data_IF_551829949378
#
_entry.id   IF_551829949378
#
_cell.length_a   1.000
_cell.length_b   1.000
_cell.length_c   1.000
_cell.angle_alpha   90.00
_cell.angle_beta   90.00
_cell.angle_gamma   90.00
#
_symmetry.space_group_name_H-M   'P 1'
#
loop_
_entity.id
_entity.type
_entity.pdbx_description
1 polymer ?
#
# COMPACT_ATOMS: atom_id res chain seq x y z
N UNK A 1 20.27 1.85 18.18
CA UNK A 1 19.82 0.14 17.98
C UNK A 1 20.40 0.16 16.95
N UNK A 2 21.44 -0.94 16.54
CA UNK A 2 22.37 -1.13 15.51
C UNK A 2 21.45 -1.80 14.50
N UNK A 3 21.12 -1.46 13.52
CA UNK A 3 20.67 -2.18 12.50
C UNK A 3 21.56 -3.08 11.76
N UNK A 4 21.06 -4.08 11.93
CA UNK A 4 21.88 -5.05 10.73
C UNK A 4 21.82 -5.32 9.38
N UNK A 5 22.48 -5.91 8.71
CA UNK A 5 22.33 -6.20 7.12
C UNK A 5 21.21 -6.93 7.00
N UNK A 6 20.98 -7.86 7.67
CA UNK A 6 19.66 -9.37 7.34
C UNK A 6 18.52 -8.75 7.89
N UNK A 7 18.41 -7.33 8.61
CA UNK A 7 17.10 -7.20 8.88
C UNK A 7 16.59 -5.77 7.82
N UNK A 8 17.46 -5.44 6.92
CA UNK A 8 17.50 -4.63 5.36
C UNK A 8 17.46 -5.29 4.32
N UNK A 9 17.78 -6.61 4.64
CA UNK A 9 17.78 -7.61 3.41
C UNK A 9 16.05 -8.34 3.71
N UNK A 10 15.59 -8.39 4.64
CA UNK A 10 14.05 -8.83 5.18
C UNK A 10 13.34 -7.56 4.70
N UNK A 11 13.68 -6.36 5.16
CA UNK A 11 12.79 -5.08 4.51
C UNK A 11 12.21 -5.09 2.87
N UNK A 12 13.58 -5.25 2.39
CA UNK A 12 13.83 -5.62 0.75
C UNK A 12 13.25 -6.45 0.16
N UNK A 13 13.12 -7.39 0.89
CA UNK A 13 11.93 -8.87 0.43
C UNK A 13 10.69 -8.19 0.87
N UNK A 14 10.25 -7.96 1.85
CA UNK A 14 8.56 -7.44 2.14
C UNK A 14 8.54 -6.24 1.60
N UNK A 15 9.41 -5.24 0.54
CA UNK A 15 8.90 -4.14 0.03
C UNK A 15 8.25 -4.84 -1.31
N UNK A 16 9.46 -5.88 -2.08
CA UNK A 16 9.38 -6.34 -3.33
C UNK A 16 8.42 -7.33 -3.06
N UNK A 17 7.32 -7.74 -2.32
CA UNK A 17 6.38 -8.49 -2.11
C UNK A 17 5.31 -7.77 -2.10
N UNK A 18 5.01 -6.49 -1.62
CA UNK A 18 4.21 -5.27 -2.03
C UNK A 18 4.43 -5.47 -3.70
N UNK A 19 5.09 -5.60 -4.26
CA UNK A 19 5.17 -5.32 -5.95
C UNK A 19 4.08 -6.69 -6.12
N UNK A 20 4.81 -7.65 -6.13
CA UNK A 20 4.02 -9.04 -6.48
C UNK A 20 2.55 -9.08 -5.97
N UNK A 21 2.59 -8.73 -4.68
CA UNK A 21 0.95 -8.45 -4.53
C UNK A 21 -0.24 -7.62 -5.41
N UNK A 22 0.52 -6.38 -5.97
CA UNK A 22 -0.31 -5.36 -6.85
C UNK A 22 -0.26 -6.21 -8.16
N UNK A 23 0.50 -6.86 -8.64
CA UNK A 23 1.08 -7.30 -9.85
C UNK A 23 -0.34 -8.72 -9.74
N UNK A 24 0.15 -9.11 -8.75
CA UNK A 24 -1.38 -10.84 -8.46
C UNK A 24 -2.84 -10.35 -8.64
N UNK A 25 -3.21 -8.93 -7.94
CA UNK A 25 -4.41 -8.74 -8.06
C UNK A 25 -4.89 -8.10 -9.59
N UNK A 26 -3.88 -7.58 -10.16
CA UNK A 26 -4.59 -7.44 -11.53
C UNK A 26 -5.56 -8.48 -12.50
N UNK A 27 -4.89 -10.11 -11.78
CA UNK A 27 -5.28 -10.92 -12.54
C UNK A 27 -6.84 -11.56 -11.95
N UNK A 28 -7.44 -10.73 -10.43
CA UNK A 28 -8.39 -10.99 -9.70
C UNK A 28 -9.25 -10.12 -9.96
N UNK A 29 -9.08 -8.86 -10.07
CA UNK A 29 -9.42 -7.50 -9.82
C UNK A 29 -11.21 -7.06 -10.41
N UNK A 30 -11.01 -8.05 -12.08
CA UNK A 30 -11.94 -7.62 -12.95
C UNK A 30 -12.58 -8.77 -12.47
N UNK A 31 -12.57 -9.70 -11.29
CA UNK A 31 -13.68 -10.66 -11.33
C UNK A 31 -15.26 -10.49 -10.35
N UNK A 32 -14.62 -9.06 -9.53
CA UNK A 32 -15.16 -8.42 -8.51
C UNK A 32 -15.62 -6.90 -8.72
N UNK A 33 -16.82 -6.70 -7.73
CA UNK A 33 -17.36 -4.99 -8.17
C UNK A 33 -16.56 -4.02 -7.16
N UNK A 34 -15.04 -3.87 -8.11
CA UNK A 34 -14.25 -3.12 -7.33
C UNK A 34 -14.60 -1.85 -6.99
N UNK A 35 -15.28 -1.16 -7.38
CA UNK A 35 -15.82 0.43 -7.33
C UNK A 35 -17.24 0.25 -6.33
N UNK A 36 -17.74 -0.34 -6.14
CA UNK A 36 -18.98 -0.78 -5.15
C UNK A 36 -18.06 -0.33 -4.06
N UNK A 37 -18.85 0.44 -3.02
CA UNK A 37 -18.39 0.98 -1.80
C UNK A 37 -19.30 0.06 -0.51
N UNK A 38 -18.93 -0.95 0.17
CA UNK A 38 -19.56 -1.85 1.60
C UNK A 38 -20.23 -0.45 2.46
N UNK A 39 -21.55 -0.94 3.23
CA UNK A 39 -21.95 0.05 3.86
C UNK A 39 -20.81 0.05 5.00
N UNK A 40 -20.28 1.23 5.41
CA UNK A 40 -19.34 1.88 6.71
C UNK A 40 -17.78 1.75 6.31
N UNK A 41 -17.28 1.03 5.01
CA UNK A 41 -16.24 0.91 4.42
C UNK A 41 -15.87 1.36 2.96
N UNK A 42 -14.49 1.67 3.01
CA UNK A 42 -14.23 2.25 1.27
C UNK A 42 -14.24 0.98 0.49
N UNK A 43 -14.53 1.25 -1.05
CA UNK A 43 -14.40 0.71 -1.90
C UNK A 43 -13.21 -0.24 -2.38
N UNK A 44 -13.04 -0.65 -3.22
CA UNK A 44 -11.23 -1.76 -3.28
C UNK A 44 -10.50 -0.41 -3.90
N UNK A 45 -11.27 -0.01 -5.10
CA UNK A 45 -10.59 1.21 -6.11
C UNK A 45 -10.49 2.42 -5.24
N UNK A 46 -11.04 2.73 -4.25
CA UNK A 46 -10.91 3.79 -3.02
C UNK A 46 -9.28 3.55 -2.21
N UNK A 47 -9.85 2.45 -1.72
CA UNK A 47 -8.50 1.92 -1.01
C UNK A 47 -7.21 1.56 -1.93
N UNK A 48 -6.98 1.63 -3.01
CA UNK A 48 -6.17 1.59 -3.99
C UNK A 48 -5.50 2.61 -3.98
N UNK A 49 -6.42 3.70 -4.15
CA UNK A 49 -6.03 5.30 -4.68
C UNK A 49 -5.57 5.81 -3.74
N UNK A 50 -6.39 5.56 -2.55
CA UNK A 50 -5.66 6.15 -1.32
C UNK A 50 -4.14 5.34 -0.95
N UNK A 51 -4.26 4.02 -1.08
CA UNK A 51 -2.54 3.50 -0.69
C UNK A 51 -2.02 4.35 -1.89
N UNK A 52 -1.82 4.08 -3.10
CA UNK A 52 -1.12 5.50 -4.26
C UNK A 52 -0.89 6.21 -3.62
N UNK A 53 -1.44 7.10 -2.99
CA UNK A 53 -1.80 8.84 -2.81
C UNK A 53 -0.58 8.82 -1.63
N UNK A 54 -0.89 7.92 -1.08
CA UNK A 54 -0.03 7.62 0.46
C UNK A 54 1.36 7.37 0.27
N UNK A 55 1.67 6.68 -0.24
CA UNK A 55 2.94 6.00 -1.01
C UNK A 55 3.49 6.78 -1.88
N UNK A 56 3.05 8.20 -2.92
CA UNK A 56 3.61 9.05 -3.61
C UNK A 56 3.73 10.26 -2.72
N UNK A 57 3.18 10.54 -1.86
CA UNK A 57 2.52 11.93 -1.58
C UNK A 57 3.25 12.22 -0.05
N UNK A 58 3.57 11.01 0.71
CA UNK A 58 4.19 10.98 2.20
C UNK A 58 5.46 10.00 2.17
N UNK A 59 5.19 8.72 2.28
CA UNK A 59 5.72 7.34 2.55
C UNK A 59 7.29 7.76 1.76
N UNK A 60 6.85 8.28 0.08
CA UNK A 60 8.17 8.29 -0.58
C UNK A 60 9.46 9.75 -0.17
N UNK A 61 8.33 10.98 0.00
CA UNK A 61 8.79 11.84 0.40
C UNK A 61 9.38 12.05 2.02
N UNK A 62 9.52 11.57 2.28
CA UNK A 62 9.71 11.13 3.78
C UNK A 62 11.07 10.32 3.67
N UNK A 63 11.21 9.03 2.90
CA UNK A 63 11.62 8.39 2.68
C UNK A 63 13.17 9.40 2.23
N UNK A 64 12.58 9.44 1.27
CA UNK A 64 14.23 10.65 0.40
C UNK A 64 14.45 11.32 0.86
N UNK A 65 13.66 12.37 1.78
CA UNK A 65 14.20 13.19 2.24
C UNK A 65 14.64 13.00 3.85
N UNK A 66 14.56 11.86 4.56
CA UNK A 66 15.44 11.49 5.46
C UNK A 66 16.71 10.47 4.99
N UNK A 67 16.69 10.18 4.00
CA UNK A 67 18.12 9.90 3.38
C UNK A 67 18.94 10.54 2.87
N UNK A 68 18.40 11.79 2.59
CA UNK A 68 19.05 13.19 1.97
C UNK A 68 19.93 13.99 2.68
N UNK A 69 18.93 14.20 4.00
CA UNK A 69 18.79 15.13 5.17
C UNK A 69 20.02 15.00 5.73
N UNK A 70 21.24 15.54 6.05
CA UNK A 70 22.44 15.46 7.40
C UNK A 70 21.59 15.63 8.44
N UNK A 71 20.25 16.05 9.26
CA UNK A 71 19.52 16.32 9.97
C UNK A 71 18.31 15.72 9.91
N UNK A 72 18.11 15.42 11.11
CA UNK A 72 16.93 14.80 11.41
C UNK A 72 15.79 15.34 10.60
N UNK A 73 14.55 14.54 9.79
CA UNK A 73 13.55 15.27 9.48
C UNK A 73 12.32 15.06 10.97
N UNK A 74 11.44 16.44 10.43
CA UNK A 74 10.44 16.08 11.26
C UNK A 74 9.23 16.22 10.73
N UNK A 75 8.35 15.04 10.99
CA UNK A 75 7.12 14.11 10.31
C UNK A 75 5.91 15.25 10.60
N UNK A 76 5.84 16.45 11.52
CA UNK A 76 5.06 17.63 11.57
C UNK A 76 5.39 18.23 10.09
N UNK A 77 6.07 18.27 9.40
CA UNK A 77 6.54 19.22 8.12
C UNK A 77 5.58 18.80 7.47
N UNK A 78 5.28 17.34 7.37
CA UNK A 78 4.33 16.61 6.41
C UNK A 78 3.12 16.14 6.79
N UNK A 79 2.21 16.81 5.26
CA UNK A 79 1.08 16.31 5.86
C UNK A 79 0.06 14.73 5.69
N UNK A 80 -0.73 14.44 6.61
CA UNK A 80 -0.92 13.09 6.80
C UNK A 80 -1.96 12.96 5.37
N UNK A 81 -1.61 11.97 4.91
CA UNK A 81 -2.41 11.62 3.66
C UNK A 81 -4.00 11.32 3.93
N UNK A 82 -4.35 11.30 4.76
CA UNK A 82 -5.96 11.19 4.99
C UNK A 82 -6.56 12.53 4.93
N UNK A 83 -5.10 13.58 5.34
CA UNK A 83 -6.08 15.12 5.03
C UNK A 83 -5.87 15.50 3.38
N UNK A 84 -4.96 15.04 2.65
CA UNK A 84 -5.10 15.22 1.51
C UNK A 84 -5.38 14.36 0.51
N UNK A 85 -5.79 12.86 0.85
CA UNK A 85 -6.76 12.67 -0.21
C UNK A 85 -7.95 12.71 -0.76
N UNK A 86 -8.24 12.54 -1.99
CA UNK A 86 -9.25 13.19 -2.76
C UNK A 86 -9.17 11.24 -4.22
N UNK A 87 -10.75 11.33 -4.01
CA UNK A 87 -10.86 10.48 -4.57
C UNK A 87 -10.93 10.66 -6.44
N UNK A 88 -10.38 10.12 -7.50
CA UNK A 88 -10.17 10.44 -8.51
C UNK A 88 -11.17 9.13 -9.33
N UNK A 89 -12.83 10.10 -9.31
CA UNK A 89 -13.52 8.96 -10.04
C UNK A 89 -13.27 8.49 -11.37
N UNK A 90 -12.59 9.20 -12.09
CA UNK A 90 -12.16 9.15 -13.54
C UNK A 90 -10.83 7.61 -13.52
N UNK A 91 -10.16 7.66 -12.60
CA UNK A 91 -9.10 6.88 -12.50
C UNK A 91 -9.92 5.50 -11.59
N UNK A 92 -10.80 5.84 -11.10
CA UNK A 92 -11.67 4.58 -9.66
C UNK A 92 -12.39 3.48 -11.18
N UNK A 93 -12.68 4.37 -12.10
CA UNK A 93 -13.32 3.66 -13.61
C UNK A 93 -12.14 2.37 -14.07
N UNK A 94 -10.93 3.19 -13.89
CA UNK A 94 -9.89 2.04 -14.69
C UNK A 94 -8.90 1.56 -13.73
N UNK A 95 -9.42 0.51 -12.69
CA UNK A 95 -8.80 -0.51 -12.17
C UNK A 95 -7.41 -0.52 -12.43
N UNK A 96 -7.32 -1.37 -13.50
CA UNK A 96 -6.11 -1.86 -13.95
C UNK A 96 -5.01 -0.93 -14.31
N UNK A 97 -5.44 0.69 -14.76
CA UNK A 97 -4.31 1.72 -15.31
C UNK A 97 -4.20 2.06 -13.63
N UNK A 98 -4.65 1.91 -12.35
CA UNK A 98 -4.66 1.92 -11.15
C UNK A 98 -3.44 1.09 -10.71
N UNK A 99 -3.82 -0.09 -10.83
CA UNK A 99 -3.00 -1.02 -10.78
C UNK A 99 -1.49 -0.85 -11.27
N UNK A 100 -1.55 -0.39 -12.56
CA UNK A 100 -0.18 -0.39 -13.41
C UNK A 100 0.35 0.84 -12.34
N UNK A 101 -0.04 1.86 -12.11
CA UNK A 101 0.54 3.13 -11.27
C UNK A 101 1.24 2.26 -9.69
N UNK A 102 0.22 1.88 -9.24
CA UNK A 102 0.66 1.49 -7.85
C UNK A 102 2.11 0.31 -8.35
N UNK A 103 2.02 -0.55 -8.99
CA UNK A 103 2.96 -1.41 -9.40
C UNK A 103 4.62 -0.37 -9.49
N UNK A 104 4.48 0.08 -10.67
CA UNK A 104 5.47 1.17 -11.00
C UNK A 104 5.94 1.96 -9.84
N UNK A 105 5.04 3.06 -9.19
CA UNK A 105 5.40 3.25 -7.96
C UNK A 105 6.32 1.88 -6.96
N UNK A 106 5.80 1.12 -6.81
CA UNK A 106 6.37 0.25 -5.74
C UNK A 106 7.37 -0.28 -6.37
N UNK A 107 7.65 -0.46 -7.60
CA UNK A 107 9.53 -0.63 -8.25
C UNK A 107 10.39 0.33 -7.65
N UNK A 108 9.90 1.89 -8.00
CA UNK A 108 10.68 3.11 -7.79
C UNK A 108 11.06 3.41 -5.92
N UNK A 109 9.90 2.80 -5.34
CA UNK A 109 10.54 2.31 -4.04
C UNK A 109 11.29 1.68 -3.27
N UNK A 110 10.99 0.51 -4.16
CA UNK A 110 12.14 -0.52 -4.40
C UNK A 110 13.48 -0.43 -3.98
N UNK A 111 13.45 0.29 -5.50
CA UNK A 111 15.13 1.01 -5.75
C UNK A 111 15.86 2.19 -4.85
N UNK A 112 14.47 3.07 -4.74
CA UNK A 112 15.57 3.80 -3.47
C UNK A 112 15.59 3.30 -2.12
N UNK A 113 14.76 2.37 -1.50
CA UNK A 113 15.37 1.46 -0.38
C UNK A 113 16.28 0.60 -0.74
N UNK A 114 16.52 -0.34 -1.76
CA UNK A 114 17.67 -1.05 -2.26
C UNK A 114 18.93 -0.26 -1.96
N UNK A 115 18.68 1.62 -2.77
CA UNK A 115 20.10 2.35 -2.75
C UNK A 115 20.43 3.40 -1.67
N UNK A 116 19.74 2.71 -0.22
CA UNK A 116 20.07 2.88 1.08
C UNK A 116 21.33 2.25 1.66
N UNK A 117 22.43 2.74 1.72
CA UNK A 117 23.62 2.70 2.59
C UNK A 117 22.95 2.00 4.24
N UNK A 118 24.00 0.85 5.13
CA UNK A 118 23.64 0.24 5.97
C UNK A 118 23.50 1.81 7.30
N UNK A 119 24.44 2.72 7.25
CA UNK A 119 24.65 3.51 7.93
C UNK A 119 23.49 4.27 8.19
N UNK A 120 22.49 4.39 6.75
CA UNK A 120 21.58 5.24 6.28
C UNK A 120 20.46 5.08 6.93
N UNK A 121 20.19 3.98 7.28
CA UNK A 121 18.99 3.44 7.99
C UNK A 121 18.68 3.51 9.36
N UNK A 122 20.36 4.09 9.92
CA UNK A 122 19.93 4.48 11.40
C UNK A 122 19.56 6.15 11.44
N UNK A 123 19.50 6.93 10.56
CA UNK A 123 18.88 8.38 10.78
C UNK A 123 17.75 8.01 10.94
N UNK A 124 17.49 9.56 12.04
CA UNK A 124 16.51 10.22 12.75
C UNK A 124 15.38 10.78 11.93
N UNK A 125 14.49 10.66 12.10
CA UNK A 125 13.01 10.93 11.90
C UNK A 125 12.10 11.25 13.18
N UNK A 126 11.50 12.39 13.11
CA UNK A 126 11.05 12.84 14.45
C UNK A 126 9.81 13.08 14.55
N UNK A 127 8.41 12.79 15.45
CA UNK A 127 7.09 13.55 15.48
C UNK A 127 6.80 14.24 16.97
N UNK A 128 7.00 15.26 17.03
CA UNK A 128 7.04 16.02 18.07
C UNK A 128 7.80 15.52 19.43
N UNK A 129 7.68 14.73 20.46
CA UNK A 129 8.40 13.88 21.60
C UNK A 129 9.40 12.63 21.06
N UNK A 130 8.95 12.09 20.03
CA UNK A 130 9.19 10.37 19.89
C UNK A 130 10.36 10.63 18.49
N UNK A 131 10.78 9.98 18.43
CA UNK A 131 12.13 9.88 17.74
C UNK A 131 12.10 8.24 16.97
N UNK A 132 12.19 8.08 15.62
CA UNK A 132 12.06 6.51 15.11
C UNK A 132 13.27 6.66 14.19
N UNK A 133 13.88 5.46 13.56
CA UNK A 133 14.81 5.23 12.53
C UNK A 133 14.02 5.26 11.35
N UNK A 134 14.58 5.71 9.96
CA UNK A 134 14.65 5.19 8.75
C UNK A 134 13.95 4.24 8.48
N UNK A 135 14.69 3.02 8.99
CA UNK A 135 14.44 1.46 9.11
C UNK A 135 12.86 0.95 9.75
N UNK A 136 12.81 1.96 11.06
CA UNK A 136 11.11 1.59 11.96
C UNK A 136 10.43 2.32 11.00
N UNK A 137 10.40 3.73 10.81
CA UNK A 137 9.41 4.72 9.60
C UNK A 137 8.99 3.86 8.51
N UNK A 138 10.30 2.95 7.72
CA UNK A 138 10.16 2.04 6.16
C UNK A 138 9.15 0.84 6.66
N UNK A 139 9.47 0.19 7.70
CA UNK A 139 9.13 -0.91 7.94
C UNK A 139 7.57 -0.78 8.74
N UNK A 140 7.32 0.27 9.30
CA UNK A 140 6.01 0.54 9.88
C UNK A 140 5.10 0.89 8.30
N UNK A 141 5.36 1.70 7.49
CA UNK A 141 4.97 1.71 6.33
C UNK A 141 4.31 0.42 5.79
N UNK A 142 5.54 -0.70 5.38
CA UNK A 142 5.49 -1.82 4.93
C UNK A 142 4.24 -2.68 5.61
N UNK A 143 4.22 -2.93 6.72
CA UNK A 143 3.34 -3.55 7.65
C UNK A 143 1.85 -2.48 7.81
N UNK A 144 1.66 -1.95 7.26
CA UNK A 144 0.54 -0.56 7.30
C UNK A 144 0.18 -1.10 5.84
N UNK A 145 1.04 -1.02 4.82
CA UNK A 145 0.02 -1.48 3.24
C UNK A 145 0.42 -3.16 3.04
N UNK A 146 0.73 -3.78 4.17
CA UNK A 146 0.71 -5.24 3.79
C UNK A 146 -0.73 -5.86 4.40
N UNK A 147 -1.12 -4.87 5.62
CA UNK A 147 -2.65 -4.94 6.37
C UNK A 147 -3.88 -4.38 5.01
N UNK A 148 -3.34 -3.33 4.82
CA UNK A 148 -4.51 -2.69 3.69
C UNK A 148 -4.81 -3.57 2.59
N UNK A 149 -3.38 -4.35 1.93
CA UNK A 149 -3.30 -5.39 1.00
C UNK A 149 -4.49 -6.60 1.10
N UNK A 150 -4.35 -6.75 2.55
CA UNK A 150 -5.19 -8.12 3.33
C UNK A 150 -6.34 -7.74 3.41
N UNK A 151 -6.83 -6.46 3.65
CA UNK A 151 -8.04 -6.08 3.58
C UNK A 151 -8.94 -5.97 2.26
N UNK A 152 -8.17 -5.69 1.40
CA UNK A 152 -8.54 -6.01 -0.59
C UNK A 152 -8.81 -7.23 -0.79
N UNK A 153 -7.96 -8.32 -0.26
CA UNK A 153 -8.36 -9.65 -0.50
C UNK A 153 -9.10 -10.17 0.22
N UNK A 154 -9.23 -9.89 1.68
CA UNK A 154 -10.76 -10.03 2.09
C UNK A 154 -12.20 -9.61 1.73
N UNK A 155 -11.98 -8.46 0.93
CA UNK A 155 -13.02 -8.06 0.08
C UNK A 155 -13.44 -8.93 -1.04
N UNK A 156 -12.19 -9.32 -1.61
CA UNK A 156 -12.24 -10.51 -3.21
C UNK A 156 -12.69 -11.33 -2.98
N UNK A 157 -12.52 -12.24 -2.00
CA UNK A 157 -12.91 -13.50 -1.63
C UNK A 157 -14.54 -13.57 -1.17
N UNK A 158 -14.59 -12.65 -0.48
CA UNK A 158 -16.04 -12.27 0.18
C UNK A 158 -17.09 -11.90 -1.24
N UNK A 159 -16.57 -11.28 -2.05
CA UNK A 159 -17.53 -10.96 -3.29
C UNK A 159 -17.69 -12.42 -4.48
N UNK A 160 -16.28 -13.17 -4.24
CA UNK A 160 -16.30 -14.57 -5.20
C UNK A 160 -16.58 -15.63 -4.74
N UNK A 161 -17.30 -15.42 -3.21
CA UNK A 161 -18.07 -16.67 -2.27
C UNK A 161 -19.30 -16.51 -2.51
N UNK A 162 -19.69 -15.05 -2.50
CA UNK A 162 -20.83 -14.40 -2.36
C UNK A 162 -21.12 -15.07 -3.98
N UNK A 163 -20.33 -14.58 -5.22
CA UNK A 163 -21.00 -14.87 -6.03
C UNK A 163 -21.01 -16.63 -6.68
N UNK A 164 -20.68 -17.11 -6.39
CA UNK A 164 -20.46 -18.99 -5.93
C UNK A 164 -21.45 -19.37 -5.11
N UNK A 165 -22.09 -19.03 -4.61
CA UNK A 165 -22.96 -19.07 -3.24
C UNK A 165 -24.31 -19.32 -4.14
N UNK A 166 -24.71 -17.71 -5.32
CA UNK A 166 -25.72 -17.49 -6.09
C UNK A 166 -25.22 -18.29 -6.88
N UNK A 167 -24.43 -18.44 -7.55
CA UNK A 167 -24.68 -19.71 -8.73
C UNK A 167 -25.27 -21.01 -8.29
N UNK A 168 -24.79 -21.64 -7.35
CA UNK A 168 -25.14 -22.55 -6.73
C UNK A 168 -26.96 -22.56 -5.88
N UNK A 169 -27.22 -21.56 -5.93
CA UNK A 169 -28.98 -21.65 -5.50
C UNK A 169 -29.65 -21.00 -6.94
N UNK A 170 -29.17 -20.49 -7.59
CA UNK A 170 -29.47 -20.30 -9.05
C UNK A 170 -29.73 -21.82 -10.22
N UNK A 171 -28.51 -22.59 -10.11
CA UNK A 171 -28.54 -23.87 -10.58
C UNK A 171 -29.12 -24.77 -9.58
N UNK A 172 -29.84 -24.62 -8.34
CA UNK A 172 -30.96 -26.19 -7.42
C UNK A 172 -32.39 -25.22 -7.98
N UNK A 173 -32.31 -24.12 -8.43
CA UNK A 173 -33.56 -22.98 -8.58
C UNK A 173 -33.89 -22.82 -10.50
N UNK A 174 -33.72 -23.74 -11.52
CA UNK A 174 -33.79 -23.66 -12.53
C UNK A 174 -34.92 -22.88 -13.21
N UNK A 175 -36.26 -22.81 -12.65
CA UNK A 175 -37.65 -22.66 -12.84
C UNK A 175 -38.07 -21.55 -11.89
N UNK A 176 -37.62 -20.39 -11.86
CA UNK A 176 -38.22 -18.95 -10.99
C UNK A 176 -38.59 -18.30 -12.06
#
# INVERSE_FOLDING_TARGET
>A
MDIKQSQIDSLIDDVAYLEHEAEALKYVIDSVPYDETPPGRRSIAEILMFLDHAQQNYYREVIEDAFKSVRPINLNAYTDPEETFEKDEELAKDIQKLLYKISKHRVAILNLIKNINLIDWEREITKGRQTISLYEFTNQMVRKERATLKEIADLVLTYQNSKQMQRELESRNPES
#
